data_IF_865199590423
#
_entry.id   IF_865199590423
#
_cell.length_a   1.000
_cell.length_b   1.000
_cell.length_c   1.000
_cell.angle_alpha   90.00
_cell.angle_beta   90.00
_cell.angle_gamma   90.00
#
_symmetry.space_group_name_H-M   'P 1'
#
loop_
_entity.id
_entity.type
_entity.pdbx_description
1 polymer ?
#
# COMPACT_ATOMS: atom_id res chain seq x y z
N UNK A 1 8.52 -12.00 -14.13
CA UNK A 1 8.25 -10.85 -13.49
C UNK A 1 8.61 -9.54 -12.70
N UNK A 2 8.68 -8.29 -12.50
CA UNK A 2 9.86 -7.69 -11.65
C UNK A 2 8.55 -6.82 -10.47
N UNK A 3 8.55 -8.10 -9.89
CA UNK A 3 7.83 -7.60 -8.27
C UNK A 3 8.43 -6.17 -7.40
N UNK A 4 9.52 -6.23 -7.56
CA UNK A 4 9.56 -4.87 -6.67
C UNK A 4 9.67 -3.68 -7.62
N UNK A 5 10.19 -3.56 -8.93
CA UNK A 5 9.39 -2.94 -9.63
C UNK A 5 8.08 -2.37 -9.70
N UNK A 6 6.96 -2.94 -10.02
CA UNK A 6 5.59 -2.83 -9.57
C UNK A 6 5.17 -2.34 -8.59
N UNK A 7 6.13 -3.00 -7.18
CA UNK A 7 5.70 -2.18 -5.62
C UNK A 7 5.84 -1.02 -6.13
N UNK A 8 7.76 -0.58 -6.47
CA UNK A 8 7.83 0.73 -6.30
C UNK A 8 7.04 1.97 -7.15
N UNK A 9 6.55 1.86 -8.04
CA UNK A 9 5.83 2.12 -8.88
C UNK A 9 4.83 2.59 -8.39
N UNK A 10 3.70 1.49 -7.42
CA UNK A 10 2.70 1.49 -6.96
C UNK A 10 2.78 2.41 -5.45
N UNK A 11 4.05 2.46 -5.30
CA UNK A 11 4.43 3.16 -3.84
C UNK A 11 4.45 5.21 -4.11
N UNK A 12 5.54 4.76 -5.46
CA UNK A 12 5.94 6.70 -5.98
C UNK A 12 4.69 7.16 -6.50
N UNK A 13 3.62 6.19 -7.53
CA UNK A 13 2.32 6.97 -7.40
C UNK A 13 1.86 7.26 -6.24
N UNK A 14 1.33 6.43 -5.28
CA UNK A 14 0.66 6.75 -4.10
C UNK A 14 1.39 8.12 -3.38
N UNK A 15 2.29 7.66 -2.98
CA UNK A 15 3.13 8.89 -2.65
C UNK A 15 3.30 10.29 -3.30
N UNK A 16 3.02 10.30 -4.44
CA UNK A 16 3.29 11.53 -5.41
C UNK A 16 1.49 11.90 -5.03
N UNK A 17 0.38 11.57 -5.04
CA UNK A 17 -0.90 11.56 -4.89
C UNK A 17 -0.85 12.46 -3.47
N UNK A 18 -0.60 11.81 -2.78
CA UNK A 18 -0.77 12.06 -0.93
C UNK A 18 -0.21 13.14 -0.67
N UNK A 19 1.40 13.72 -1.15
CA UNK A 19 1.92 14.48 -1.17
C UNK A 19 1.50 15.92 -1.73
N UNK A 20 1.00 16.09 -3.15
CA UNK A 20 0.39 17.05 -3.12
C UNK A 20 -0.63 17.23 -2.43
N UNK A 21 -1.55 16.52 -1.90
CA UNK A 21 -3.21 16.97 -1.19
C UNK A 21 -2.45 17.57 -0.07
N UNK A 22 -1.60 16.90 0.59
CA UNK A 22 -0.86 17.17 2.22
C UNK A 22 -0.13 18.25 1.92
N UNK A 23 0.07 19.27 0.55
CA UNK A 23 1.10 20.46 0.39
C UNK A 23 -0.35 21.41 0.51
N UNK A 24 -1.35 21.19 0.01
CA UNK A 24 -2.57 21.68 0.02
C UNK A 24 -2.79 22.31 1.08
N UNK A 25 -2.30 22.14 2.34
CA UNK A 25 -3.40 22.05 3.54
C UNK A 25 -4.29 21.11 3.90
N UNK A 26 -4.24 19.84 3.52
CA UNK A 26 -4.94 19.19 3.88
C UNK A 26 -4.62 18.51 4.83
N UNK A 27 -5.42 18.21 6.16
CA UNK A 27 -4.83 17.14 7.26
C UNK A 27 -5.35 16.00 7.14
N UNK A 28 -4.65 15.20 6.85
CA UNK A 28 -4.88 13.70 6.78
C UNK A 28 -5.29 13.06 7.80
N UNK A 29 -6.49 12.46 7.45
CA UNK A 29 -7.48 11.80 8.17
C UNK A 29 -6.84 10.31 8.57
N UNK A 30 -6.22 9.98 9.83
CA UNK A 30 -5.19 9.19 10.57
C UNK A 30 -6.16 8.07 10.34
N UNK A 31 -7.31 8.06 10.73
CA UNK A 31 -7.87 6.86 11.15
C UNK A 31 -8.63 6.26 10.00
N UNK A 32 -8.83 6.89 8.82
CA UNK A 32 -9.01 6.46 8.14
C UNK A 32 -7.71 5.73 7.09
N UNK A 33 -6.62 6.41 7.05
CA UNK A 33 -5.24 5.92 6.35
C UNK A 33 -5.10 4.42 7.56
N UNK A 34 -5.08 4.46 8.95
CA UNK A 34 -4.94 3.33 9.46
C UNK A 34 -6.15 2.20 8.60
N UNK A 35 -7.44 2.58 8.44
CA UNK A 35 -7.96 1.78 8.43
C UNK A 35 -7.66 1.03 6.66
N UNK A 36 -7.25 1.69 5.99
CA UNK A 36 -6.81 1.72 4.76
C UNK A 36 -5.72 0.55 4.18
N UNK A 37 -4.59 1.42 5.53
CA UNK A 37 -3.66 -0.10 5.90
C UNK A 37 -3.63 -1.38 5.75
N UNK A 38 -4.67 -1.60 7.37
CA UNK A 38 -5.44 -3.06 7.46
C UNK A 38 -6.40 -3.34 6.31
N UNK A 39 -6.70 -2.85 5.16
CA UNK A 39 -7.66 -3.46 4.51
C UNK A 39 -6.32 -3.96 3.58
N UNK A 40 -5.74 -3.26 2.75
CA UNK A 40 -4.77 -3.44 2.22
C UNK A 40 -3.81 -4.73 2.49
N UNK A 41 -3.69 -5.12 4.01
CA UNK A 41 -2.94 -6.08 5.08
C UNK A 41 -3.85 -7.30 4.50
N UNK A 42 -5.63 -7.21 4.73
CA UNK A 42 -5.98 -8.15 4.17
C UNK A 42 -6.19 -8.86 3.70
N UNK A 43 -5.89 -7.96 2.04
CA UNK A 43 -6.39 -8.01 0.91
C UNK A 43 -4.98 -8.76 0.39
N UNK A 44 -4.00 -9.02 1.24
CA UNK A 44 -2.37 -9.26 0.70
C UNK A 44 -2.86 -10.79 0.99
N UNK A 45 -3.09 -11.04 2.52
CA UNK A 45 -3.38 -12.82 3.17
C UNK A 45 -4.41 -13.32 2.34
N UNK A 46 -5.76 -12.39 1.79
CA UNK A 46 -6.09 -13.21 1.04
C UNK A 46 -5.63 -13.95 -0.09
N UNK A 47 -4.98 -12.92 -0.98
CA UNK A 47 -4.29 -13.40 -1.71
C UNK A 47 -2.90 -14.33 -1.99
N UNK A 48 -2.35 -14.62 -0.59
CA UNK A 48 -1.38 -15.41 -0.15
C UNK A 48 -2.09 -16.70 0.18
N UNK A 49 -3.18 -16.90 0.83
CA UNK A 49 -3.80 -17.83 1.14
C UNK A 49 -4.49 -18.18 0.03
N UNK A 50 -5.09 -17.43 -0.86
CA UNK A 50 -5.83 -18.10 -2.19
C UNK A 50 -4.90 -18.73 -3.32
N UNK A 51 -4.15 -17.78 -3.66
CA UNK A 51 -3.56 -17.99 -5.12
C UNK A 51 -2.76 -19.69 -4.72
N UNK A 52 -2.42 -20.23 -3.84
CA UNK A 52 -2.26 -21.37 -3.57
C UNK A 52 -3.20 -22.93 -4.12
N UNK A 53 -4.55 -22.28 -3.37
CA UNK A 53 -5.40 -22.81 -3.42
C UNK A 53 -6.46 -22.97 -5.04
N UNK A 54 -6.51 -22.21 -5.60
CA UNK A 54 -7.46 -21.75 -6.62
C UNK A 54 -6.44 -21.74 -7.82
N UNK A 55 -5.25 -20.83 -7.65
CA UNK A 55 -4.67 -20.93 -9.04
C UNK A 55 -4.56 -22.21 -9.82
N UNK A 56 -5.29 -22.30 -11.11
CA UNK A 56 -5.20 -22.91 -12.03
C UNK A 56 -4.23 -23.12 -13.27
N UNK A 57 -3.45 -21.94 -12.51
CA UNK A 57 -2.02 -21.73 -14.23
C UNK A 57 -1.48 -20.95 -13.49
N UNK A 58 0.03 -20.42 -14.23
CA UNK A 58 1.02 -19.46 -13.77
C UNK A 58 0.17 -17.91 -14.06
N UNK A 59 -0.32 -17.64 -15.00
CA UNK A 59 -1.20 -16.22 -15.43
C UNK A 59 -1.88 -15.79 -14.02
N UNK A 60 -2.32 -17.13 -13.61
CA UNK A 60 -3.22 -16.55 -11.87
C UNK A 60 -2.18 -16.37 -10.89
N UNK A 61 -0.99 -16.77 -10.72
CA UNK A 61 -0.17 -16.61 -10.23
C UNK A 61 0.23 -15.21 -10.31
N UNK A 62 1.01 -14.89 -11.19
CA UNK A 62 1.00 -13.72 -11.66
C UNK A 62 0.26 -12.73 -11.11
N UNK A 63 -1.17 -12.87 -11.31
CA UNK A 63 -1.48 -11.89 -10.80
C UNK A 63 -2.07 -11.41 -9.62
N UNK A 64 -1.94 -12.85 -8.78
CA UNK A 64 -1.76 -13.02 -7.39
C UNK A 64 -0.44 -11.63 -6.91
N UNK A 65 0.55 -12.18 -7.83
CA UNK A 65 1.47 -11.64 -7.02
C UNK A 65 1.82 -10.05 -6.76
N UNK A 66 1.12 -10.05 -8.21
CA UNK A 66 1.50 -8.21 -9.00
C UNK A 66 0.41 -7.59 -7.97
N UNK A 67 -0.96 -8.48 -7.56
CA UNK A 67 -1.36 -7.80 -6.59
C UNK A 67 -0.99 -7.67 -5.33
N UNK A 68 -0.29 -8.48 -5.03
CA UNK A 68 0.71 -8.25 -3.56
C UNK A 68 1.48 -7.54 -3.53
N UNK A 69 2.44 -7.17 -4.69
CA UNK A 69 3.66 -5.99 -4.94
C UNK A 69 2.66 -4.60 -4.75
N UNK A 70 1.59 -4.21 -5.72
CA UNK A 70 0.90 -3.35 -5.42
C UNK A 70 0.40 -2.80 -4.14
N UNK A 71 -0.21 -3.64 -3.24
CA UNK A 71 -0.69 -3.61 -2.05
C UNK A 71 0.38 -3.27 -0.75
N UNK A 72 1.73 -3.77 -1.24
CA UNK A 72 2.70 -3.80 -0.38
C UNK A 72 3.13 -2.17 -0.77
N UNK A 73 3.22 -1.53 -1.71
CA UNK A 73 3.79 -0.61 -2.18
C UNK A 73 3.23 0.32 -1.86
N UNK A 74 1.09 0.47 -1.72
CA UNK A 74 0.54 1.22 -0.89
C UNK A 74 0.19 1.53 0.83
N UNK A 75 0.90 0.35 0.81
CA UNK A 75 0.96 0.16 2.59
C UNK A 75 2.32 0.85 2.74
N UNK A 76 3.29 1.12 2.16
CA UNK A 76 4.68 1.80 2.55
C UNK A 76 4.28 3.32 2.44
N UNK A 77 3.69 3.71 1.26
CA UNK A 77 3.41 5.29 1.06
C UNK A 77 2.54 5.64 2.66
N UNK A 78 1.20 4.63 2.76
CA UNK A 78 0.53 5.26 3.92
C UNK A 78 1.51 5.19 5.24
N UNK A 79 2.22 4.02 5.35
CA UNK A 79 2.67 4.14 6.59
C UNK A 79 3.73 5.41 7.01
N UNK A 80 4.43 5.90 5.57
CA UNK A 80 5.31 6.95 5.69
C UNK A 80 4.86 8.37 5.75
N UNK A 81 3.23 8.17 5.65
CA UNK A 81 2.53 9.44 6.02
C UNK A 81 2.28 9.58 7.39
N UNK A 82 1.66 8.30 7.92
CA UNK A 82 1.74 7.74 9.24
C UNK A 82 2.87 8.58 10.53
N UNK A 83 4.15 8.00 9.99
CA UNK A 83 5.54 8.26 10.81
C UNK A 83 5.96 9.69 10.69
N UNK A 84 5.37 10.60 9.42
CA UNK A 84 5.23 12.00 9.50
C UNK A 84 5.05 12.41 10.62
N UNK A 85 3.48 12.33 10.39
CA UNK A 85 2.27 13.13 11.20
C UNK A 85 2.58 12.58 12.24
N UNK A 86 2.71 11.32 12.99
CA UNK A 86 3.19 10.86 14.08
C UNK A 86 4.84 11.57 15.45
N UNK A 87 5.59 11.94 13.93
CA UNK A 87 6.80 12.44 14.48
C UNK A 87 6.08 14.00 14.97
N UNK A 88 5.68 14.73 14.11
CA UNK A 88 4.81 15.76 14.32
C UNK A 88 4.27 16.57 15.45
N UNK A 89 3.45 15.30 15.72
CA UNK A 89 3.14 15.59 17.03
C UNK A 89 4.30 15.46 18.43
N UNK A 90 4.91 14.69 18.58
CA UNK A 90 6.29 14.16 19.16
C UNK A 90 7.04 15.20 19.46
N UNK A 91 7.34 15.94 18.20
CA UNK A 91 8.40 17.20 18.48
C UNK A 91 7.07 18.86 18.90
N UNK A 92 5.58 18.59 19.18
CA UNK A 92 5.05 19.76 19.55
C UNK A 92 4.94 19.54 21.51
#
# INVERSE_FOLDING_TARGET
>A
MDYEKIKQDAYNKLKSYLSQHIGNGFIPNIKAIEKEVRNLRNGIRILEQGAPLFATNLQEVEKAETGIAIRQGKIQAYQEILDKYYLTIKEQ
#
